data_IF_949392978770
#
_entry.id   IF_949392978770
#
_cell.length_a   1.000
_cell.length_b   1.000
_cell.length_c   1.000
_cell.angle_alpha   90.00
_cell.angle_beta   90.00
_cell.angle_gamma   90.00
#
_symmetry.space_group_name_H-M   'P 1'
#
loop_
_entity.id
_entity.type
_entity.pdbx_description
1 polymer ?
#
# COMPACT_ATOMS: atom_id res chain seq x y z
N UNK A 1 3.33 20.58 12.02
CA UNK A 1 3.85 19.89 10.79
C UNK A 1 2.88 18.55 11.45
N UNK A 2 2.19 18.28 12.03
CA UNK A 2 1.11 16.69 12.47
C UNK A 2 -0.13 17.20 11.47
N UNK A 3 -0.57 17.90 11.29
CA UNK A 3 -1.87 18.27 10.20
C UNK A 3 -1.80 18.17 9.05
N UNK A 4 -0.11 18.45 8.75
CA UNK A 4 -0.15 18.50 6.98
C UNK A 4 0.13 17.12 6.50
N UNK A 5 0.58 15.99 6.97
CA UNK A 5 0.53 14.75 6.23
C UNK A 5 -0.16 13.54 6.93
N UNK A 6 -1.59 13.79 7.85
CA UNK A 6 -2.17 13.18 8.53
C UNK A 6 -3.63 13.01 7.20
N UNK A 7 -3.64 14.27 6.51
CA UNK A 7 -5.05 14.48 5.49
C UNK A 7 -4.73 14.01 4.24
N UNK A 8 -3.50 13.78 3.85
CA UNK A 8 -2.92 13.17 2.75
C UNK A 8 -2.85 11.67 2.90
N UNK A 9 -2.62 11.48 3.78
CA UNK A 9 -1.74 9.61 4.29
C UNK A 9 -3.76 9.27 4.34
N UNK A 10 -4.77 10.18 5.09
CA UNK A 10 -6.05 9.22 5.00
C UNK A 10 -6.66 9.21 3.80
N UNK A 11 -6.53 10.41 3.07
CA UNK A 11 -6.74 10.00 1.28
C UNK A 11 -5.79 8.95 0.74
N UNK A 12 -5.16 8.22 0.84
CA UNK A 12 -3.79 7.55 0.81
C UNK A 12 -4.80 5.81 0.68
N UNK A 13 -4.82 6.22 2.44
CA UNK A 13 -5.74 4.72 2.78
C UNK A 13 -7.03 4.53 2.19
N UNK A 14 -8.05 5.36 2.04
CA UNK A 14 -9.56 5.99 1.41
C UNK A 14 -9.52 5.42 -0.37
N UNK A 15 -8.03 5.93 -0.99
CA UNK A 15 -7.47 5.56 -2.40
C UNK A 15 -7.42 3.79 -1.92
N UNK A 16 -6.44 3.15 -1.22
CA UNK A 16 -6.28 1.93 -1.13
C UNK A 16 -7.73 0.82 -1.09
N UNK A 17 -8.56 1.46 0.04
CA UNK A 17 -9.64 0.79 -0.08
C UNK A 17 -10.33 1.14 -1.18
N UNK A 18 -10.53 1.70 -2.40
CA UNK A 18 -11.12 1.95 -3.46
C UNK A 18 -10.55 1.02 -4.32
N UNK A 19 -9.40 1.05 -4.21
CA UNK A 19 -8.20 0.56 -5.31
C UNK A 19 -8.73 -1.20 -5.24
N UNK A 20 -8.88 -1.42 -3.84
CA UNK A 20 -8.97 -3.02 -3.38
C UNK A 20 -10.64 -3.48 -3.80
N UNK A 21 -11.31 -2.61 -3.32
CA UNK A 21 -12.79 -2.95 -3.26
C UNK A 21 -12.57 -3.26 -5.25
N UNK A 22 -12.42 -2.01 -6.07
CA UNK A 22 -12.49 -2.20 -7.45
C UNK A 22 -11.98 -3.43 -7.88
N UNK A 23 -10.98 -4.21 -7.16
CA UNK A 23 -10.12 -5.15 -7.64
C UNK A 23 -11.00 -6.64 -6.95
N UNK A 24 -11.46 -5.89 -6.44
CA UNK A 24 -12.18 -7.64 -5.41
C UNK A 24 -13.53 -7.69 -6.33
N UNK A 25 -14.27 -6.63 -6.76
CA UNK A 25 -14.92 -7.05 -7.60
C UNK A 25 -14.86 -7.49 -8.96
N UNK A 26 -13.81 -6.81 -10.00
CA UNK A 26 -13.24 -7.41 -10.65
C UNK A 26 -12.93 -8.95 -11.00
N UNK A 27 -12.23 -9.45 -9.37
CA UNK A 27 -12.17 -10.85 -9.37
C UNK A 27 -13.18 -11.89 -9.45
N UNK A 28 -14.63 -10.86 -9.35
CA UNK A 28 -15.55 -11.95 -9.83
C UNK A 28 -15.84 -12.34 -10.61
N UNK A 29 -15.37 -11.41 -11.90
CA UNK A 29 -15.65 -11.40 -13.29
C UNK A 29 -14.02 -12.20 -13.89
N UNK A 30 -13.35 -11.84 -13.55
CA UNK A 30 -12.14 -12.54 -14.12
C UNK A 30 -11.52 -13.73 -13.99
N UNK A 31 -11.84 -14.95 -14.83
CA UNK A 31 -11.45 -16.01 -14.78
C UNK A 31 -9.86 -15.98 -14.09
N UNK A 32 -9.55 -16.84 -12.42
CA UNK A 32 -8.57 -16.65 -12.05
C UNK A 32 -7.37 -17.77 -12.52
N UNK A 33 -6.14 -16.92 -12.21
CA UNK A 33 -4.98 -17.26 -13.46
C UNK A 33 -4.01 -18.32 -12.78
N UNK A 34 -4.41 -18.59 -11.34
CA UNK A 34 -3.33 -19.25 -10.39
C UNK A 34 -4.17 -19.70 -9.28
N UNK A 35 -3.84 -21.48 -9.61
CA UNK A 35 -5.01 -22.39 -8.66
C UNK A 35 -4.12 -22.85 -8.07
N UNK A 36 -4.04 -23.17 -6.59
CA UNK A 36 -3.15 -24.00 -5.74
C UNK A 36 -2.81 -23.31 -4.60
N UNK A 37 -2.70 -24.10 -3.31
CA UNK A 37 -1.94 -23.81 -2.20
C UNK A 37 -0.88 -23.09 -1.98
N UNK A 38 0.27 -23.80 -2.85
CA UNK A 38 1.80 -23.67 -2.92
C UNK A 38 2.04 -22.11 -3.81
N UNK A 39 1.04 -22.12 -4.78
CA UNK A 39 1.34 -21.31 -5.42
C UNK A 39 0.77 -19.71 -4.80
N UNK A 40 -0.13 -19.69 -4.25
CA UNK A 40 -0.76 -18.94 -3.07
C UNK A 40 0.01 -18.20 -2.16
N UNK A 41 0.65 -19.41 -1.44
CA UNK A 41 1.45 -19.29 -0.32
C UNK A 41 2.83 -18.47 -0.95
N UNK A 42 3.22 -19.13 -1.97
CA UNK A 42 4.97 -18.15 -2.74
C UNK A 42 4.31 -16.72 -2.89
N UNK A 43 3.20 -16.31 -3.37
CA UNK A 43 2.64 -14.94 -4.06
C UNK A 43 2.89 -14.40 -3.34
N UNK A 44 1.60 -14.73 -1.87
CA UNK A 44 1.49 -13.68 -1.07
C UNK A 44 2.73 -13.60 -0.24
N UNK A 45 3.53 -14.13 0.10
CA UNK A 45 4.96 -14.24 0.94
C UNK A 45 5.78 -12.90 -0.16
N UNK A 46 5.90 -13.17 -1.52
CA UNK A 46 6.59 -12.67 -2.46
C UNK A 46 6.45 -10.91 -1.86
N UNK A 47 5.04 -10.92 -2.11
CA UNK A 47 4.07 -9.68 -2.18
C UNK A 47 4.26 -9.00 -0.20
N UNK A 48 4.32 -9.69 0.54
CA UNK A 48 4.70 -9.44 1.84
C UNK A 48 6.22 -8.86 1.58
N UNK A 49 6.82 -9.70 1.77
CA UNK A 49 8.39 -9.36 1.87
C UNK A 49 8.89 -8.38 0.94
N UNK A 50 8.28 -7.92 -0.46
CA UNK A 50 8.89 -6.60 -1.03
C UNK A 50 7.68 -5.75 -0.10
N UNK A 51 6.51 -5.89 0.42
CA UNK A 51 5.78 -4.78 0.92
C UNK A 51 6.53 -4.32 2.14
N UNK A 52 7.24 -5.31 2.89
CA UNK A 52 7.59 -5.02 4.23
C UNK A 52 9.30 -4.24 3.89
N UNK A 53 10.16 -4.49 3.25
CA UNK A 53 11.22 -4.13 2.55
C UNK A 53 11.37 -2.27 2.03
N UNK A 54 9.84 -2.48 1.72
CA UNK A 54 9.77 -1.17 0.90
C UNK A 54 9.70 0.29 2.37
N UNK A 55 9.01 -0.41 3.03
CA UNK A 55 8.26 0.39 4.28
C UNK A 55 9.52 1.45 4.64
N UNK A 56 11.03 0.83 5.07
CA UNK A 56 12.24 1.45 5.34
C UNK A 56 12.83 2.28 4.54
N UNK A 57 13.07 1.79 3.11
CA UNK A 57 13.06 2.67 2.14
C UNK A 57 12.48 3.80 1.82
N UNK A 58 10.86 3.82 1.70
CA UNK A 58 10.15 5.21 1.34
C UNK A 58 10.38 6.01 3.14
N UNK A 59 10.60 5.29 4.38
CA UNK A 59 10.67 5.89 5.08
C UNK A 59 11.70 7.09 4.95
N UNK A 60 12.84 6.53 4.65
CA UNK A 60 13.97 6.82 4.49
C UNK A 60 13.66 8.19 3.39
N UNK A 61 13.59 7.97 2.49
CA UNK A 61 13.51 8.65 1.24
C UNK A 61 12.17 10.15 1.74
N UNK A 62 11.21 9.83 2.34
CA UNK A 62 10.44 10.87 2.71
C UNK A 62 10.71 11.94 3.56
N UNK A 63 11.94 11.00 4.91
CA UNK A 63 12.63 11.82 5.56
C UNK A 63 13.47 12.65 4.81
N UNK A 64 14.33 12.37 4.19
CA UNK A 64 15.40 13.00 3.20
C UNK A 64 14.39 14.23 2.88
N UNK A 65 13.20 14.35 1.95
CA UNK A 65 12.23 14.96 1.15
C UNK A 65 12.08 16.46 2.66
N UNK A 66 11.47 15.68 3.56
CA UNK A 66 10.67 16.76 4.65
C UNK A 66 12.10 17.43 5.63
N UNK A 67 13.39 17.18 5.25
CA UNK A 67 14.19 17.98 5.53
C UNK A 67 14.91 18.51 4.58
N UNK A 68 14.80 18.56 3.75
CA UNK A 68 15.41 19.52 2.10
C UNK A 68 14.85 20.40 2.09
N UNK A 69 15.41 22.04 2.12
CA UNK A 69 14.80 23.36 2.26
C UNK A 69 14.09 23.82 0.85
N UNK A 70 14.06 22.66 -0.37
CA UNK A 70 13.63 23.18 -1.73
C UNK A 70 12.49 22.17 -2.55
N UNK A 71 12.29 21.14 -0.96
CA UNK A 71 11.59 20.09 -1.31
C UNK A 71 10.02 20.99 -1.06
N UNK A 72 9.18 21.26 -2.24
CA UNK A 72 7.24 21.48 -1.98
C UNK A 72 7.05 20.50 -0.92
N UNK A 73 6.07 21.25 0.22
CA UNK A 73 5.81 20.22 1.30
C UNK A 73 4.27 19.72 0.94
N UNK A 74 4.07 19.69 -0.32
CA UNK A 74 2.60 19.39 -1.11
C UNK A 74 3.06 18.22 -1.63
N UNK A 75 4.48 17.93 -2.68
CA UNK A 75 5.08 16.49 -3.01
C UNK A 75 5.21 15.56 -1.82
N UNK A 76 5.93 16.32 -0.94
CA UNK A 76 6.23 15.36 -0.11
C UNK A 76 4.31 14.73 1.03
N UNK A 77 3.52 15.70 1.32
CA UNK A 77 1.98 14.99 1.21
C UNK A 77 1.82 14.20 -0.01
N UNK A 78 2.09 14.10 -0.74
CA UNK A 78 1.41 13.42 -2.32
C UNK A 78 2.17 12.02 -2.29
N UNK A 79 3.90 12.30 -2.31
CA UNK A 79 4.35 10.70 -2.16
C UNK A 79 4.17 9.85 -0.75
N UNK A 80 3.77 10.88 0.36
CA UNK A 80 3.00 9.67 1.58
C UNK A 80 1.72 9.23 0.92
N UNK A 81 1.21 10.14 0.87
CA UNK A 81 -0.83 9.22 0.36
C UNK A 81 -0.19 7.99 -0.90
N UNK A 82 0.55 8.04 -2.11
CA UNK A 82 0.67 7.27 -2.59
C UNK A 82 1.60 6.19 -1.64
N UNK A 83 2.64 6.19 -0.95
CA UNK A 83 3.20 5.36 0.06
C UNK A 83 2.20 4.57 0.62
N UNK A 84 1.38 5.18 1.07
CA UNK A 84 0.36 4.62 2.24
C UNK A 84 -0.94 3.67 1.26
N UNK A 85 -1.00 4.22 -0.10
CA UNK A 85 -2.00 3.03 -0.87
C UNK A 85 -1.91 1.83 -1.52
N UNK A 86 0.06 2.52 -1.81
CA UNK A 86 0.91 1.60 -2.43
C UNK A 86 0.28 -0.29 -1.73
N UNK A 87 0.29 -0.32 -0.47
CA UNK A 87 -0.36 -1.79 -0.21
C UNK A 87 -1.33 -2.54 -0.79
N UNK A 88 -2.53 -1.44 -0.82
CA UNK A 88 -3.16 -1.96 -1.95
C UNK A 88 -3.24 -2.30 -3.34
N UNK A 89 -2.34 -1.97 -3.85
CA UNK A 89 -1.46 -1.93 -5.32
C UNK A 89 -0.92 -3.67 -5.61
N UNK A 90 -0.01 -4.15 -4.10
CA UNK A 90 -0.10 -5.39 -4.53
C UNK A 90 -1.35 -6.12 -3.73
N UNK A 91 -2.26 -6.07 -2.95
CA UNK A 91 -3.15 -6.60 -2.53
C UNK A 91 -4.37 -6.72 -3.63
N UNK A 92 -4.20 -6.02 -4.85
CA UNK A 92 -5.26 -5.60 -5.90
C UNK A 92 -4.39 -6.91 -6.48
N UNK A 93 -3.15 -6.75 -7.18
CA UNK A 93 -2.72 -7.72 -8.39
C UNK A 93 -2.86 -9.08 -7.29
N UNK A 94 -2.54 -9.20 -5.92
CA UNK A 94 -2.81 -10.87 -5.86
C UNK A 94 -4.28 -11.45 -5.63
N UNK A 95 -5.35 -10.66 -5.47
CA UNK A 95 -6.37 -10.83 -5.71
C UNK A 95 -7.06 -10.79 -7.05
N UNK A 96 -6.58 -10.58 -7.94
CA UNK A 96 -6.89 -10.54 -9.41
C UNK A 96 -5.92 -11.19 -9.65
N UNK A 97 -5.00 -12.32 -9.26
CA UNK A 97 -4.39 -13.10 -10.07
C UNK A 97 -4.88 -14.62 -9.43
N UNK A 98 -5.50 -14.45 -7.84
CA UNK A 98 -5.57 -15.45 -7.17
C UNK A 98 -7.24 -15.57 -7.04
N UNK A 99 -7.74 -14.69 -7.25
CA UNK A 99 -9.13 -14.86 -6.55
C UNK A 99 -9.22 -14.48 -4.77
N UNK A 100 -8.52 -14.79 -4.29
CA UNK A 100 -8.24 -14.95 -2.56
C UNK A 100 -8.45 -13.61 -2.01
N UNK A 101 -9.74 -13.09 -1.62
CA UNK A 101 -10.23 -11.49 -1.32
C UNK A 101 -9.48 -11.60 0.24
N UNK A 102 -9.92 -13.01 0.90
CA UNK A 102 -9.17 -12.72 2.50
C UNK A 102 -7.95 -12.68 2.59
N UNK A 103 -6.82 -13.43 2.12
CA UNK A 103 -5.44 -13.11 2.05
C UNK A 103 -5.30 -11.92 1.82
N UNK A 104 -5.46 -11.00 0.36
CA UNK A 104 -5.50 -9.69 -0.32
C UNK A 104 -5.87 -9.35 0.63
N UNK A 105 -7.04 -9.21 1.85
CA UNK A 105 -6.90 -8.17 2.61
C UNK A 105 -6.36 -7.70 3.91
N UNK A 106 -5.35 -8.59 4.31
CA UNK A 106 -4.36 -8.95 5.10
C UNK A 106 -2.79 -8.20 4.47
N UNK A 107 -2.86 -7.70 2.84
CA UNK A 107 -1.83 -6.76 2.28
C UNK A 107 -2.03 -5.35 2.23
N UNK A 108 -3.53 -5.70 2.12
CA UNK A 108 -4.32 -4.41 2.28
C UNK A 108 -4.53 -3.28 3.45
N UNK A 109 -4.18 -4.36 4.53
CA UNK A 109 -4.21 -3.72 5.79
C UNK A 109 -2.90 -2.99 5.76
N UNK A 110 -1.71 -3.61 5.27
CA UNK A 110 -0.41 -2.75 5.56
C UNK A 110 -0.58 -1.97 5.23
N UNK A 111 -1.65 -1.12 3.95
CA UNK A 111 -1.56 0.11 4.14
C UNK A 111 -1.90 1.27 5.14
N UNK A 112 -2.83 0.35 6.42
CA UNK A 112 -2.72 1.15 7.97
C UNK A 112 -1.44 1.24 8.06
N UNK A 113 -0.59 0.49 8.35
CA UNK A 113 1.04 -0.17 8.97
C UNK A 113 1.44 0.96 8.17
N UNK A 114 1.95 1.36 7.05
CA UNK A 114 2.43 2.61 6.19
C UNK A 114 1.81 3.89 6.54
N UNK A 115 0.45 4.33 6.90
CA UNK A 115 0.43 5.35 7.24
C UNK A 115 0.71 5.44 9.05
N UNK A 116 0.53 4.60 9.87
CA UNK A 116 1.40 4.72 10.81
C UNK A 116 2.92 4.85 10.59
N UNK A 117 3.29 4.48 10.46
CA UNK A 117 4.97 4.56 10.00
C UNK A 117 5.37 6.12 10.10
N UNK A 118 4.35 6.24 8.48
CA UNK A 118 5.26 7.74 8.58
C UNK A 118 4.23 8.79 9.46
N UNK A 119 3.23 8.43 10.31
CA UNK A 119 3.09 9.40 11.20
C UNK A 119 4.01 9.98 12.57
N UNK A 120 4.46 8.15 12.69
CA UNK A 120 5.46 7.81 13.50
C UNK A 120 7.22 8.74 12.73
N UNK A 121 6.67 9.23 11.65
CA UNK A 121 8.25 9.93 10.74
C UNK A 121 8.18 11.39 11.72
N UNK A 122 8.66 11.98 12.80
CA UNK A 122 8.91 13.00 13.60
C UNK A 122 10.37 13.82 12.78
#
# INVERSE_FOLDING_TARGET
MKLTVTIPGLIGIALAFLLYAVASALSTIIPILLQGNLWLAILFLFFLALSFIEIPMMIFGLRQMAHSATTPRRLVAGTFAFYAMFAAVYASIFVLLTGQIGWGSALAALSFVRFASGIALR
#
